data_IF_475727553747
#
_entry.id   IF_475727553747
#
_cell.length_a   1.000
_cell.length_b   1.000
_cell.length_c   1.000
_cell.angle_alpha   90.00
_cell.angle_beta   90.00
_cell.angle_gamma   90.00
#
_symmetry.space_group_name_H-M   'P 1'
#
loop_
_entity.id
_entity.type
_entity.pdbx_description
1 polymer ?
#
# COMPACT_ATOMS: atom_id res chain seq x y z
N UNK A 1 1.30 -23.12 32.32
CA UNK A 1 2.46 -22.61 31.40
C UNK A 1 1.44 -22.07 30.44
N UNK A 2 0.69 -20.93 29.86
CA UNK A 2 -0.07 -20.64 28.65
C UNK A 2 0.73 -20.25 27.97
N UNK A 3 0.46 -21.09 26.50
CA UNK A 3 1.33 -21.12 25.60
C UNK A 3 0.60 -19.83 24.99
N UNK A 4 1.37 -18.85 24.67
CA UNK A 4 1.20 -17.36 23.89
C UNK A 4 1.25 -17.84 22.28
N UNK A 5 0.05 -17.88 21.61
CA UNK A 5 -0.38 -17.95 20.57
C UNK A 5 -0.18 -16.52 19.84
N UNK A 6 1.01 -17.08 18.29
CA UNK A 6 1.53 -15.30 17.92
C UNK A 6 0.30 -16.03 17.29
N UNK A 7 -0.38 -14.08 17.45
CA UNK A 7 -1.24 -13.98 16.31
C UNK A 7 -0.54 -13.33 15.59
N UNK A 8 -0.20 -13.42 14.08
CA UNK A 8 0.69 -12.69 13.01
C UNK A 8 -0.99 -11.84 12.73
N UNK A 9 -0.76 -10.53 12.73
CA UNK A 9 -1.71 -10.08 12.03
C UNK A 9 -0.94 -9.08 11.23
N UNK A 10 -1.13 -9.83 9.67
CA UNK A 10 -0.46 -9.16 8.88
C UNK A 10 -1.56 -8.34 8.10
N UNK A 11 -1.32 -6.58 7.98
CA UNK A 11 -2.01 -5.77 6.95
C UNK A 11 -1.02 -5.83 5.82
N UNK A 12 -1.30 -6.07 4.49
CA UNK A 12 -0.80 -5.90 3.37
C UNK A 12 -1.74 -5.35 3.14
N UNK A 13 -1.17 -3.39 2.89
CA UNK A 13 -1.18 -2.57 2.31
C UNK A 13 -0.67 -2.75 0.79
N UNK A 14 -1.04 -3.73 0.32
CA UNK A 14 -0.66 -3.88 -1.40
C UNK A 14 -1.20 -2.47 -2.49
N UNK A 15 -0.57 -1.74 -2.73
CA UNK A 15 -1.29 -1.47 -4.41
C UNK A 15 -1.38 -1.97 -4.97
N UNK A 16 -2.72 -2.58 -5.30
CA UNK A 16 -3.47 -3.47 -6.30
C UNK A 16 -3.15 -2.66 -7.85
N UNK A 17 -2.03 -3.07 -8.17
CA UNK A 17 -1.74 -2.64 -9.69
C UNK A 17 -1.34 -4.05 -10.09
N UNK A 18 -1.98 -4.97 -10.39
CA UNK A 18 -2.35 -6.33 -11.19
C UNK A 18 -3.32 -6.87 -11.66
N UNK A 19 -4.46 -5.88 -11.72
CA UNK A 19 -5.83 -6.42 -12.30
C UNK A 19 -6.47 -5.65 -13.15
N UNK A 20 -5.88 -4.95 -14.23
CA UNK A 20 -6.51 -3.79 -15.66
C UNK A 20 -6.12 -4.30 -17.21
N UNK A 21 -6.33 -5.37 -17.32
CA UNK A 21 -6.29 -6.67 -18.78
C UNK A 21 -7.46 -6.98 -19.12
N UNK A 22 -8.67 -6.27 -18.33
CA UNK A 22 -10.09 -6.94 -19.14
C UNK A 22 -10.54 -6.36 -20.33
N UNK A 23 -10.82 -7.01 -21.50
CA UNK A 23 -11.27 -6.67 -22.71
C UNK A 23 -12.51 -5.98 -22.79
N UNK A 24 -12.37 -5.24 -23.64
CA UNK A 24 -13.24 -4.16 -24.61
C UNK A 24 -13.73 -5.11 -25.82
N UNK A 25 -15.00 -5.55 -24.78
CA UNK A 25 -16.23 -5.85 -25.70
C UNK A 25 -17.67 -5.07 -25.70
N UNK A 26 -17.80 -4.51 -26.88
CA UNK A 26 -19.21 -3.55 -27.04
C UNK A 26 -20.18 -4.04 -27.24
N UNK A 27 -21.03 -2.99 -26.16
CA UNK A 27 -22.66 -3.42 -25.88
C UNK A 27 -23.38 -2.02 -25.66
N UNK A 28 -24.79 -1.81 -26.76
CA UNK A 28 -25.31 -1.07 -26.80
C UNK A 28 -26.19 -0.42 -25.98
N UNK A 29 -26.52 0.60 -25.68
CA UNK A 29 -27.85 1.61 -25.14
C UNK A 29 -29.06 0.83 -24.99
N UNK A 30 -29.66 0.92 -24.51
CA UNK A 30 -31.77 0.39 -23.86
C UNK A 30 -31.70 1.10 -22.41
N UNK A 31 -32.89 1.84 -22.97
CA UNK A 31 -33.89 2.90 -22.70
C UNK A 31 -34.79 2.61 -20.97
N UNK A 32 -34.17 4.13 -20.28
CA UNK A 32 -35.95 4.27 -19.86
C UNK A 32 -36.60 3.71 -18.26
N UNK A 33 -36.36 2.39 -17.99
CA UNK A 33 -37.33 2.20 -16.55
C UNK A 33 -36.11 1.53 -15.72
N UNK A 34 -34.79 2.04 -15.61
CA UNK A 34 -33.89 1.51 -14.44
C UNK A 34 -33.37 2.22 -13.51
N UNK A 35 -34.13 3.40 -13.71
CA UNK A 35 -32.86 4.78 -12.61
C UNK A 35 -33.69 4.55 -11.34
N UNK A 36 -34.93 3.50 -10.97
CA UNK A 36 -34.96 3.26 -9.56
C UNK A 36 -34.10 2.24 -8.44
N UNK A 37 -33.85 0.89 -8.95
CA UNK A 37 -32.99 0.39 -8.83
C UNK A 37 -31.47 0.48 -8.96
N UNK A 38 -31.08 1.21 -9.87
CA UNK A 38 -29.84 2.08 -9.90
C UNK A 38 -29.54 2.76 -8.72
N UNK A 39 -30.45 3.60 -8.29
CA UNK A 39 -30.33 4.81 -7.23
C UNK A 39 -30.49 3.34 -5.98
N UNK A 40 -30.78 2.40 -5.58
CA UNK A 40 -31.08 1.61 -4.33
C UNK A 40 -29.47 0.69 -4.46
N UNK A 41 -28.81 0.48 -5.96
CA UNK A 41 -27.40 -0.11 -6.13
C UNK A 41 -26.66 0.83 -5.30
N UNK A 42 -26.69 2.20 -5.82
CA UNK A 42 -25.63 3.62 -5.65
C UNK A 42 -25.86 3.91 -4.03
N UNK A 43 -26.95 3.65 -3.69
CA UNK A 43 -26.49 3.55 -1.71
C UNK A 43 -26.08 2.83 -1.29
N UNK A 44 -26.29 1.64 -1.56
CA UNK A 44 -25.16 0.63 -0.84
C UNK A 44 -23.57 0.54 -1.24
N UNK A 45 -22.95 1.63 -1.73
CA UNK A 45 -21.89 1.89 -2.80
C UNK A 45 -21.13 2.91 -2.03
N UNK A 46 -22.07 3.53 -0.54
CA UNK A 46 -21.46 4.51 0.06
C UNK A 46 -21.73 4.13 1.34
N UNK A 47 -21.77 2.97 1.92
CA UNK A 47 -21.63 2.37 3.32
C UNK A 47 -20.24 2.32 3.46
N UNK A 48 -19.69 3.36 3.95
CA UNK A 48 -18.52 3.00 4.86
C UNK A 48 -17.41 1.45 4.97
N UNK A 49 -16.20 0.68 4.22
CA UNK A 49 -16.47 -0.04 4.61
C UNK A 49 -16.59 -0.41 5.93
N UNK A 50 -17.07 -1.59 6.21
CA UNK A 50 -17.57 -2.26 7.31
C UNK A 50 -16.70 -2.08 8.05
N UNK A 51 -16.65 -1.60 9.50
CA UNK A 51 -15.42 -1.22 10.68
C UNK A 51 -14.91 -2.75 10.69
N UNK A 52 -13.91 -3.35 10.27
CA UNK A 52 -13.23 -4.53 10.52
C UNK A 52 -12.21 -4.33 11.75
N UNK A 53 -12.66 -4.36 12.81
CA UNK A 53 -11.82 -4.66 14.02
C UNK A 53 -10.43 -5.20 13.58
N UNK A 54 -9.16 -4.92 13.41
CA UNK A 54 -8.15 -5.48 12.98
C UNK A 54 -7.57 -6.46 14.44
N UNK A 55 -7.74 -7.91 14.26
CA UNK A 55 -7.10 -8.59 15.71
C UNK A 55 -5.78 -7.79 15.72
N UNK A 56 -5.30 -7.41 16.98
CA UNK A 56 -3.76 -7.25 17.53
C UNK A 56 -3.08 -8.62 18.62
N UNK A 57 -2.44 -9.09 18.27
CA UNK A 57 -1.44 -10.31 18.77
C UNK A 57 -0.27 -9.43 19.45
N UNK A 58 0.35 -10.26 20.26
CA UNK A 58 1.28 -9.38 21.23
C UNK A 58 2.73 -8.78 19.83
N UNK A 59 2.39 -9.37 18.48
CA UNK A 59 3.35 -9.00 17.45
C UNK A 59 2.90 -8.66 16.48
N UNK A 60 2.89 -7.51 15.74
CA UNK A 60 1.71 -7.08 14.59
C UNK A 60 2.66 -6.68 13.86
N UNK A 61 2.68 -6.93 12.34
CA UNK A 61 3.51 -6.41 11.08
C UNK A 61 2.10 -5.30 10.32
N UNK A 62 2.84 -4.43 9.65
CA UNK A 62 2.21 -3.56 8.94
C UNK A 62 3.13 -3.86 7.53
N UNK A 63 2.68 -4.30 6.42
CA UNK A 63 3.53 -4.49 5.27
C UNK A 63 3.12 -3.84 4.04
N UNK A 64 4.11 -3.29 3.02
CA UNK A 64 3.53 -2.44 2.43
C UNK A 64 4.69 -3.53 1.23
N UNK A 65 3.95 -3.47 0.10
CA UNK A 65 4.85 -4.46 -1.06
C UNK A 65 4.28 -3.82 -2.66
N UNK A 66 5.11 -4.05 -3.85
CA UNK A 66 5.10 -4.17 -4.64
C UNK A 66 4.12 -2.86 -5.51
N UNK A 67 4.74 -1.40 -4.56
CA UNK A 67 4.30 -0.10 -4.65
C UNK A 67 4.80 0.52 -5.89
N UNK A 68 5.15 0.43 -6.36
CA UNK A 68 5.85 0.79 -7.78
C UNK A 68 5.89 2.14 -8.35
N UNK A 69 6.40 3.05 -6.84
CA UNK A 69 6.33 4.16 -7.01
C UNK A 69 4.75 5.13 -6.96
N UNK A 70 3.82 4.03 -6.50
CA UNK A 70 2.80 4.40 -6.69
C UNK A 70 2.27 5.29 -4.96
N UNK A 71 3.24 6.38 -4.77
CA UNK A 71 3.27 6.81 -3.42
C UNK A 71 1.79 8.07 -3.07
N UNK A 72 1.27 8.61 -4.50
CA UNK A 72 0.26 9.57 -4.62
C UNK A 72 -0.71 9.13 -4.45
N UNK A 73 -0.99 7.75 -4.57
CA UNK A 73 -2.18 7.29 -5.03
C UNK A 73 -2.98 7.27 -6.10
N UNK A 74 -4.24 6.55 -5.88
CA UNK A 74 -4.64 6.55 -7.44
C UNK A 74 -5.61 7.37 -7.57
N UNK A 75 -6.07 8.51 -7.18
CA UNK A 75 -7.15 9.14 -7.27
C UNK A 75 -8.40 9.38 -8.49
N UNK A 76 -7.30 9.38 -9.59
CA UNK A 76 -8.24 9.39 -10.58
C UNK A 76 -8.44 8.07 -11.01
N UNK A 77 -8.25 6.88 -10.94
CA UNK A 77 -9.04 5.79 -11.46
C UNK A 77 -9.67 5.03 -10.34
N UNK A 78 -9.61 5.49 -8.98
CA UNK A 78 -10.58 4.55 -8.04
C UNK A 78 -10.69 6.00 -7.42
N UNK A 79 -11.83 6.00 -6.21
CA UNK A 79 -12.29 6.76 -5.45
C UNK A 79 -12.01 6.39 -3.96
N UNK A 80 -11.81 5.20 -3.81
CA UNK A 80 -11.19 4.13 -2.94
C UNK A 80 -10.21 4.13 -2.49
N UNK A 81 -9.14 3.98 -3.98
CA UNK A 81 -7.55 3.77 -3.92
C UNK A 81 -7.40 5.12 -3.80
N UNK A 82 -7.41 6.17 -2.99
CA UNK A 82 -6.95 7.60 -2.87
C UNK A 82 -6.01 7.88 -2.07
N UNK A 83 -5.82 7.12 -1.07
CA UNK A 83 -4.40 7.50 -0.33
C UNK A 83 -3.46 7.48 -0.99
N UNK A 84 -2.22 8.57 -0.64
CA UNK A 84 -1.22 8.19 -0.47
C UNK A 84 -0.01 8.27 0.67
N UNK A 85 1.11 7.93 0.63
CA UNK A 85 2.39 8.03 1.75
C UNK A 85 2.10 8.60 2.94
N UNK A 86 1.41 9.85 2.55
CA UNK A 86 0.90 10.97 3.84
C UNK A 86 0.16 10.33 4.80
N UNK A 87 -0.92 9.76 4.23
CA UNK A 87 -2.06 8.99 4.77
C UNK A 87 -1.55 7.62 5.32
N UNK A 88 -0.77 7.19 4.57
CA UNK A 88 0.23 5.28 4.93
C UNK A 88 0.84 5.65 6.47
N UNK A 89 1.65 7.03 5.94
CA UNK A 89 2.44 7.48 7.58
C UNK A 89 1.60 8.20 8.96
N UNK A 90 0.61 8.89 8.45
CA UNK A 90 -0.17 9.15 8.89
C UNK A 90 -1.21 7.93 9.92
N UNK A 91 -1.18 7.14 9.49
CA UNK A 91 -2.34 5.50 10.02
C UNK A 91 -1.21 4.69 11.10
N UNK A 92 0.32 4.51 10.06
CA UNK A 92 0.90 3.68 10.83
C UNK A 92 1.49 4.68 12.12
N UNK A 93 1.57 5.91 12.59
CA UNK A 93 2.17 6.71 13.81
C UNK A 93 0.74 6.76 15.02
N UNK A 94 -0.50 6.32 14.02
CA UNK A 94 -1.68 6.14 15.20
C UNK A 94 -1.82 4.81 15.12
N UNK A 95 -1.28 3.75 14.75
CA UNK A 95 -1.52 2.38 15.23
C UNK A 95 -0.56 2.04 15.91
N UNK A 96 0.62 2.66 15.80
CA UNK A 96 2.22 2.35 17.03
C UNK A 96 1.69 3.06 17.85
N UNK A 97 1.21 4.27 18.14
CA UNK A 97 0.50 4.84 19.79
C UNK A 97 -0.84 3.58 20.15
N UNK A 98 -1.41 3.41 19.49
CA UNK A 98 -2.15 2.64 19.96
C UNK A 98 -1.65 1.05 20.17
N UNK A 99 -0.55 0.55 19.49
CA UNK A 99 -0.14 -0.66 20.01
C UNK A 99 0.83 -0.62 21.33
N UNK A 100 1.11 0.54 21.58
CA UNK A 100 2.57 1.17 22.68
C UNK A 100 1.59 0.98 24.12
N UNK A 101 0.07 2.19 23.78
CA UNK A 101 -1.07 1.80 24.90
C UNK A 101 -0.89 0.19 25.61
N UNK A 102 -1.33 -0.65 24.39
CA UNK A 102 -1.48 -1.70 24.86
C UNK A 102 -0.42 -2.53 24.92
N UNK A 103 0.91 -2.32 24.81
CA UNK A 103 2.35 -2.75 25.20
C UNK A 103 2.15 -4.21 23.97
N UNK A 104 2.05 -3.54 23.00
CA UNK A 104 2.11 -4.73 21.94
C UNK A 104 3.12 -4.01 21.06
N UNK A 105 4.04 -5.13 20.23
CA UNK A 105 5.02 -4.71 18.79
C UNK A 105 3.98 -4.25 17.77
N UNK A 106 4.88 -3.49 17.06
CA UNK A 106 4.55 -3.26 15.57
C UNK A 106 5.47 -2.73 14.93
N UNK A 107 5.60 -3.61 14.02
CA UNK A 107 6.30 -3.16 12.89
C UNK A 107 6.12 -2.92 11.83
N UNK A 108 6.86 -1.79 10.84
CA UNK A 108 6.60 -1.88 9.62
C UNK A 108 7.56 -2.34 8.51
N UNK A 109 7.05 -2.45 7.33
CA UNK A 109 8.13 -3.67 6.49
C UNK A 109 7.78 -3.00 5.23
N UNK A 110 8.36 -2.47 4.47
CA UNK A 110 8.54 -2.39 2.84
C UNK A 110 9.65 -3.10 2.65
N UNK A 111 8.41 -4.16 1.41
CA UNK A 111 8.60 -5.51 1.36
C UNK A 111 9.45 -5.76 -0.10
N UNK A 112 10.10 -4.14 -0.98
CA UNK A 112 10.65 -4.45 -2.20
C UNK A 112 9.75 -4.06 -3.39
N UNK A 113 10.40 -3.84 -4.27
CA UNK A 113 9.39 -3.72 -5.85
C UNK A 113 8.90 -2.17 -5.41
N UNK A 114 9.17 -0.91 -5.29
CA UNK A 114 9.05 0.16 -5.37
C UNK A 114 9.50 1.09 -6.28
N UNK A 115 10.61 0.82 -7.47
CA UNK A 115 10.75 1.12 -8.38
C UNK A 115 9.56 0.79 -9.89
N UNK A 116 9.73 1.07 -10.68
CA UNK A 116 9.38 0.92 -11.99
C UNK A 116 7.00 1.22 -12.37
N UNK A 117 6.85 1.81 -11.71
CA UNK A 117 5.84 2.27 -12.10
C UNK A 117 4.58 3.82 -12.34
N UNK A 118 5.68 4.29 -12.11
CA UNK A 118 5.15 5.81 -12.08
C UNK A 118 6.64 6.72 -12.92
N UNK A 119 6.00 8.22 -12.78
CA UNK A 119 7.33 9.37 -13.07
C UNK A 119 7.99 9.40 -12.18
N UNK A 120 7.63 9.09 -10.77
CA UNK A 120 8.82 9.40 -9.67
C UNK A 120 9.54 7.71 -9.86
N UNK A 121 9.67 7.10 -10.14
CA UNK A 121 10.52 5.84 -10.30
C UNK A 121 11.66 6.27 -11.15
N UNK A 122 12.30 7.42 -11.38
CA UNK A 122 13.22 7.46 -11.98
C UNK A 122 14.67 6.68 -12.11
N UNK A 123 15.76 6.74 -13.08
CA UNK A 123 16.58 5.93 -12.97
C UNK A 123 17.77 6.63 -12.99
N UNK A 124 18.62 6.53 -11.58
CA UNK A 124 18.54 6.08 -10.26
C UNK A 124 16.80 6.99 -9.69
N UNK A 125 16.64 6.19 -8.43
CA UNK A 125 14.96 7.25 -8.33
C UNK A 125 15.28 8.02 -7.72
N UNK A 126 15.73 9.80 -8.18
CA UNK A 126 16.37 10.79 -6.69
C UNK A 126 15.08 11.04 -6.29
N UNK A 127 13.77 11.33 -7.12
CA UNK A 127 12.78 12.01 -6.35
C UNK A 127 11.86 11.20 -5.29
N UNK A 128 11.98 9.80 -5.66
CA UNK A 128 10.99 8.67 -4.53
C UNK A 128 12.14 8.22 -3.76
N UNK A 129 13.41 8.60 -3.87
CA UNK A 129 14.25 7.91 -2.64
C UNK A 129 14.18 9.04 -1.42
N UNK A 130 14.09 10.17 -1.56
CA UNK A 130 14.02 11.02 0.11
C UNK A 130 12.49 10.52 0.84
N UNK A 131 11.26 10.09 -0.25
CA UNK A 131 10.12 10.37 0.35
C UNK A 131 10.12 8.90 1.00
N UNK A 132 10.76 7.64 0.68
CA UNK A 132 10.91 6.45 1.05
C UNK A 132 12.01 6.63 2.02
N UNK A 133 12.65 7.26 2.22
CA UNK A 133 13.49 7.40 3.58
C UNK A 133 13.06 8.44 4.70
N UNK A 134 12.21 9.00 4.15
CA UNK A 134 11.21 9.54 5.66
C UNK A 134 10.12 8.75 6.14
N UNK A 135 9.96 7.47 5.46
CA UNK A 135 9.12 7.06 6.20
C UNK A 135 9.59 6.32 7.50
N UNK A 136 8.72 5.51 8.53
CA UNK A 136 9.67 4.93 9.57
C UNK A 136 9.63 3.41 9.80
N UNK A 137 10.54 3.22 8.51
CA UNK A 137 10.36 1.58 8.14
C UNK A 137 11.46 0.87 9.11
N UNK A 138 10.74 -0.18 9.95
CA UNK A 138 11.70 -0.87 10.74
C UNK A 138 12.31 -2.47 9.96
N UNK A 139 11.71 -2.52 9.06
CA UNK A 139 12.49 -3.41 8.01
C UNK A 139 12.72 -3.31 6.62
N UNK A 140 13.32 -3.19 5.60
CA UNK A 140 13.76 -2.26 4.61
C UNK A 140 14.31 -3.97 3.80
N UNK A 141 13.39 -4.11 2.40
CA UNK A 141 13.77 -5.53 1.46
C UNK A 141 13.50 -4.84 -0.07
N UNK A 142 14.62 -5.34 -0.46
CA UNK A 142 14.42 -5.46 -1.99
C UNK A 142 13.67 -6.52 -2.71
N UNK A 143 12.94 -5.72 -3.83
CA UNK A 143 12.14 -6.49 -5.05
C UNK A 143 13.09 -7.11 -6.45
N UNK A 144 12.59 -7.74 -6.89
CA UNK A 144 13.49 -8.17 -8.84
C UNK A 144 13.55 -6.06 -9.64
N UNK A 145 12.52 -5.78 -9.40
CA UNK A 145 12.56 -4.36 -10.26
C UNK A 145 13.66 -3.53 -9.92
N UNK A 146 14.31 -3.32 -8.51
CA UNK A 146 15.67 -2.99 -7.75
C UNK A 146 17.05 -3.25 -9.02
N UNK A 147 16.59 -4.21 -9.52
CA UNK A 147 18.03 -5.26 -9.59
C UNK A 147 18.04 -5.22 -11.42
N UNK A 148 17.09 -4.88 -11.89
CA UNK A 148 16.91 -5.04 -13.17
C UNK A 148 18.24 -4.18 -14.63
N UNK A 149 18.19 -2.96 -13.63
CA UNK A 149 19.22 -2.01 -13.96
C UNK A 149 20.27 -2.00 -13.17
N UNK A 150 21.77 -1.98 -14.23
CA UNK A 150 22.97 -1.39 -13.33
C UNK A 150 23.22 -0.29 -12.24
N UNK A 151 22.87 1.18 -13.10
CA UNK A 151 22.14 2.26 -12.47
C UNK A 151 21.60 1.78 -11.01
N UNK A 152 20.78 1.67 -11.42
CA UNK A 152 19.63 1.64 -10.44
C UNK A 152 20.00 0.38 -9.07
N UNK A 153 20.59 -0.72 -9.22
CA UNK A 153 21.62 -1.21 -8.38
C UNK A 153 22.83 -0.44 -7.82
N UNK A 154 23.66 0.04 -8.70
CA UNK A 154 24.87 0.76 -8.37
C UNK A 154 24.15 2.00 -7.08
N UNK A 155 22.92 2.72 -7.31
CA UNK A 155 22.48 3.41 -6.38
C UNK A 155 21.78 3.12 -5.14
N UNK A 156 20.75 1.67 -5.10
CA UNK A 156 20.89 0.97 -3.92
C UNK A 156 22.11 0.55 -3.04
N UNK A 157 23.16 -0.01 -3.91
CA UNK A 157 24.29 -0.19 -2.66
C UNK A 157 25.36 0.66 -2.27
N UNK A 158 25.88 2.10 -2.93
CA UNK A 158 25.91 3.03 -2.86
C UNK A 158 25.20 4.22 -2.05
N UNK A 159 23.54 4.35 -1.89
CA UNK A 159 22.98 5.57 -2.05
C UNK A 159 21.86 4.81 -0.89
N UNK A 160 21.51 4.02 -1.30
CA UNK A 160 20.24 3.52 -0.67
C UNK A 160 20.19 2.52 0.83
N UNK A 161 21.00 1.76 0.42
CA UNK A 161 21.44 0.53 1.65
C UNK A 161 21.93 1.66 2.87
N UNK A 162 23.04 2.43 2.40
CA UNK A 162 24.07 3.05 3.47
C UNK A 162 22.75 3.97 4.73
N UNK A 163 21.54 4.34 4.28
CA UNK A 163 20.65 5.39 5.12
C UNK A 163 20.27 4.40 5.89
N UNK A 164 20.21 2.86 5.95
CA UNK A 164 19.54 1.59 7.33
C UNK A 164 20.71 1.50 7.69
#
# INVERSE_FOLDING_TARGET
MSMQRIALALIVLGAVAQLCLGRVDGGRAETGEDVSHQLGVLRRGLEAPSQVDLPFGDVNLVVVTDVHSWIAGHARHSSTMNADYGDVLSFYERLRKHAAQQKKDLFFVMNGDFVDGTGLSTTPPQFLTPLLEHMPWDVVNLGNHELYNTETVRWVVDEFIPHW
#
